data_IF_275090796123
#
_entry.id   IF_275090796123
#
_cell.length_a   1.000
_cell.length_b   1.000
_cell.length_c   1.000
_cell.angle_alpha   90.00
_cell.angle_beta   90.00
_cell.angle_gamma   90.00
#
_symmetry.space_group_name_H-M   'P 1'
#
loop_
_entity.id
_entity.type
_entity.pdbx_description
1 polymer ?
#
# COMPACT_ATOMS: atom_id res chain seq x y z
N UNK A 1 -8.79 17.35 11.99
CA UNK A 1 -8.77 15.77 11.66
C UNK A 1 -7.20 15.19 11.68
N UNK A 2 -6.67 14.01 11.92
CA UNK A 2 -5.34 13.77 11.60
C UNK A 2 -5.03 13.16 10.66
N UNK A 3 -3.98 13.60 10.50
CA UNK A 3 -3.47 13.35 9.04
C UNK A 3 -3.25 12.02 9.02
N UNK A 4 -3.50 11.21 7.43
CA UNK A 4 -3.79 9.69 7.40
C UNK A 4 -2.37 9.17 7.92
N UNK A 5 -1.07 9.97 7.49
CA UNK A 5 -0.19 9.42 8.02
C UNK A 5 0.54 9.11 9.60
N UNK A 6 -0.52 9.69 10.30
CA UNK A 6 -0.16 9.93 11.75
C UNK A 6 -1.12 9.07 12.27
N UNK A 7 -1.64 8.16 11.37
CA UNK A 7 -2.76 7.25 11.72
C UNK A 7 -2.37 5.96 11.72
N UNK A 8 -2.83 5.44 13.48
CA UNK A 8 -2.15 4.21 14.19
C UNK A 8 -3.56 3.38 13.71
N UNK A 9 -3.42 1.74 13.14
CA UNK A 9 -4.09 1.11 12.59
C UNK A 9 -3.45 -0.58 14.42
N UNK A 10 -4.80 -1.09 14.67
CA UNK A 10 -4.62 -1.97 14.90
C UNK A 10 -5.80 -3.28 15.09
N UNK A 11 -5.51 -4.05 13.46
CA UNK A 11 -6.08 -4.76 13.11
C UNK A 11 -5.57 -6.38 13.57
N UNK A 12 -6.47 -7.10 13.10
CA UNK A 12 -5.52 -8.90 13.80
C UNK A 12 -4.04 -8.92 13.42
N UNK A 13 -3.58 -8.63 12.12
CA UNK A 13 -2.61 -8.66 11.31
C UNK A 13 -1.28 -7.33 12.09
N UNK A 14 -1.11 -7.92 13.25
CA UNK A 14 0.40 -7.39 13.96
C UNK A 14 1.05 -6.99 12.62
N UNK A 15 1.42 -7.66 11.87
CA UNK A 15 2.64 -7.33 10.83
C UNK A 15 2.46 -6.43 9.90
N UNK A 16 1.19 -5.90 9.60
CA UNK A 16 0.58 -5.26 8.56
C UNK A 16 0.83 -3.63 9.61
N UNK A 17 0.05 -3.66 10.91
CA UNK A 17 0.20 -2.98 11.53
C UNK A 17 1.43 -2.05 11.22
N UNK A 18 2.10 -2.95 11.97
CA UNK A 18 4.07 -3.05 11.78
C UNK A 18 4.52 -2.05 11.16
N UNK A 19 4.24 -2.14 9.28
CA UNK A 19 4.43 -1.89 8.38
C UNK A 19 3.77 -0.85 8.09
N UNK A 20 2.89 -0.24 8.18
CA UNK A 20 2.05 0.88 7.85
C UNK A 20 2.78 1.69 8.96
N UNK A 21 2.95 1.57 9.93
CA UNK A 21 3.51 2.51 11.12
C UNK A 21 4.69 2.84 10.56
N UNK A 22 5.75 1.79 10.01
CA UNK A 22 7.05 1.98 10.03
C UNK A 22 7.09 3.23 8.36
N UNK A 23 6.37 2.72 7.89
CA UNK A 23 6.37 3.90 6.32
C UNK A 23 5.71 5.11 7.19
N UNK A 24 4.62 5.38 7.97
CA UNK A 24 4.59 6.79 8.17
C UNK A 24 5.58 7.17 9.13
N UNK A 25 6.33 6.54 9.74
CA UNK A 25 7.50 7.12 10.94
C UNK A 25 8.46 7.92 9.86
N UNK A 26 8.99 6.76 8.95
CA UNK A 26 9.75 6.79 7.90
C UNK A 26 9.61 7.95 6.80
N UNK A 27 8.01 8.43 6.47
CA UNK A 27 7.74 9.24 5.37
C UNK A 27 8.40 10.67 6.07
N UNK A 28 7.98 11.09 6.98
CA UNK A 28 8.19 12.68 7.80
C UNK A 28 9.81 13.02 8.19
N UNK A 29 10.69 11.91 7.90
CA UNK A 29 12.46 12.48 7.93
C UNK A 29 12.40 12.89 6.65
N UNK A 30 13.95 13.99 7.09
CA UNK A 30 14.18 14.99 5.63
C UNK A 30 14.92 14.35 4.85
N UNK A 31 15.39 13.07 5.19
CA UNK A 31 16.33 12.73 3.74
C UNK A 31 15.45 11.82 2.94
N UNK A 32 15.81 11.44 2.09
CA UNK A 32 15.60 11.10 0.58
C UNK A 32 15.24 9.72 0.67
N UNK A 33 16.62 9.03 1.33
CA UNK A 33 17.13 7.69 1.65
C UNK A 33 15.81 7.44 2.62
N UNK A 34 15.29 8.02 3.56
CA UNK A 34 14.01 7.55 4.47
C UNK A 34 12.84 7.98 3.54
N UNK A 35 12.28 8.79 2.87
CA UNK A 35 11.29 8.68 2.18
C UNK A 35 11.41 7.64 1.31
N UNK A 36 12.13 6.99 0.43
CA UNK A 36 12.01 5.74 -0.69
C UNK A 36 12.23 4.39 0.70
N UNK A 37 12.56 4.76 1.78
CA UNK A 37 12.12 3.25 2.37
C UNK A 37 10.89 3.59 3.21
N UNK A 38 10.40 4.39 3.50
CA UNK A 38 8.97 4.63 3.73
C UNK A 38 8.23 4.51 2.86
N UNK A 39 8.18 4.32 0.96
CA UNK A 39 7.28 3.95 0.20
C UNK A 39 7.82 2.72 -0.60
N UNK A 40 9.27 1.95 0.21
CA UNK A 40 9.08 0.46 -0.12
C UNK A 40 8.46 -0.65 1.21
N UNK A 41 7.88 0.58 2.25
CA UNK A 41 7.30 -0.39 3.40
C UNK A 41 5.99 -0.34 3.46
N UNK A 42 5.09 0.93 2.49
CA UNK A 42 4.26 0.87 2.15
C UNK A 42 3.55 0.54 1.54
N UNK A 43 4.76 -0.13 0.60
CA UNK A 43 4.15 -1.59 -0.15
C UNK A 43 4.31 -2.86 -0.01
N UNK A 44 5.40 -3.12 0.97
CA UNK A 44 4.98 -4.61 1.59
C UNK A 44 3.78 -4.41 2.42
N UNK A 45 3.80 -3.42 2.38
CA UNK A 45 2.34 -3.74 3.70
C UNK A 45 1.20 -3.98 2.88
N UNK A 46 1.34 -3.30 1.40
CA UNK A 46 -0.16 -3.69 0.66
C UNK A 46 0.40 -5.10 0.03
N UNK A 47 1.07 -5.83 -0.27
CA UNK A 47 1.98 -6.98 -0.26
C UNK A 47 1.05 -8.07 0.45
N UNK A 48 1.50 -7.68 1.99
CA UNK A 48 0.94 -8.68 3.15
C UNK A 48 -0.94 -7.82 3.06
N UNK A 49 -1.07 -6.94 3.04
CA UNK A 49 -2.85 -7.13 2.86
C UNK A 49 -3.58 -7.55 1.80
N UNK A 50 -2.79 -7.90 0.62
CA UNK A 50 -3.23 -8.96 -0.54
C UNK A 50 -3.56 -10.22 -0.02
N UNK A 51 -3.10 -10.80 1.46
CA UNK A 51 -2.85 -12.13 1.50
C UNK A 51 -3.83 -11.99 2.96
N UNK A 52 -4.42 -10.97 3.28
CA UNK A 52 -5.11 -10.90 5.04
C UNK A 52 -5.90 -12.00 5.35
N UNK A 53 -6.98 -12.19 4.21
CA UNK A 53 -7.55 -13.82 4.65
C UNK A 53 -7.28 -15.32 4.62
N UNK A 54 -5.78 -15.10 3.46
CA UNK A 54 -5.71 -16.20 3.39
C UNK A 54 -4.47 -15.90 2.03
N UNK A 55 -3.40 -17.03 2.75
CA UNK A 55 -1.94 -16.44 3.20
C UNK A 55 -1.28 -17.53 1.84
N UNK A 56 -2.56 -18.20 0.99
CA UNK A 56 -2.05 -19.01 -0.34
C UNK A 56 -3.21 -18.74 -1.25
N UNK A 57 -4.00 -17.90 -1.29
CA UNK A 57 -4.67 -17.29 -2.24
C UNK A 57 -5.13 -16.11 -2.08
N UNK A 58 -4.12 -14.98 -2.85
CA UNK A 58 -3.89 -14.04 -2.82
C UNK A 58 -5.03 -13.36 -3.77
N UNK A 59 -5.49 -13.90 -4.45
CA UNK A 59 -6.44 -13.43 -5.64
C UNK A 59 -8.00 -13.48 -5.23
N UNK A 60 -8.31 -14.57 -4.35
CA UNK A 60 -9.45 -14.49 -3.33
C UNK A 60 -9.27 -13.40 -2.45
N UNK A 61 -8.37 -13.40 -1.36
CA UNK A 61 -8.42 -12.43 -0.47
C UNK A 61 -8.45 -11.15 -0.57
N UNK A 62 -7.65 -10.47 -1.69
CA UNK A 62 -7.91 -9.38 -2.46
C UNK A 62 -9.18 -9.26 -2.70
N UNK A 63 -9.85 -10.13 -3.30
CA UNK A 63 -11.36 -9.76 -4.23
C UNK A 63 -12.19 -9.59 -3.01
N UNK A 64 -12.11 -10.08 -2.23
CA UNK A 64 -13.22 -10.21 -0.78
C UNK A 64 -13.18 -8.83 -0.25
N UNK A 65 -11.70 -8.36 0.76
CA UNK A 65 -11.39 -6.97 0.46
C UNK A 65 -12.24 -5.74 -0.33
N UNK A 66 -11.46 -5.97 -1.98
CA UNK A 66 -12.53 -5.43 -2.61
C UNK A 66 -13.85 -5.13 -2.35
N UNK A 67 -14.50 -6.10 -2.81
CA UNK A 67 -16.06 -6.04 -2.45
C UNK A 67 -16.87 -5.77 -1.07
N UNK A 68 -15.96 -6.36 -0.16
CA UNK A 68 -16.05 -5.13 1.53
C UNK A 68 -16.03 -3.66 1.06
N UNK A 69 -15.09 -2.73 0.83
CA UNK A 69 -14.58 -1.79 1.06
C UNK A 69 -15.56 -0.92 -0.54
N UNK A 70 -15.87 -1.77 -1.37
CA UNK A 70 -17.07 -1.30 -2.19
C UNK A 70 -18.31 -0.79 -2.06
N UNK A 71 -18.70 -1.13 -1.34
CA UNK A 71 -20.01 -2.17 -0.37
C UNK A 71 -21.12 -1.76 -1.61
N UNK A 72 -21.26 -2.91 -2.45
CA UNK A 72 -22.26 -2.55 -3.40
C UNK A 72 -21.89 -2.33 -5.09
N UNK A 73 -20.62 -0.74 -4.74
CA UNK A 73 -20.93 0.17 -5.80
C UNK A 73 -19.80 -0.61 -6.88
N UNK A 74 -20.59 -0.87 -7.77
CA UNK A 74 -19.47 -2.01 -9.04
C UNK A 74 -18.52 -0.99 -10.14
N UNK A 75 -18.84 0.12 -9.70
CA UNK A 75 -17.51 1.07 -10.44
C UNK A 75 -16.12 1.35 -9.60
N UNK A 76 -16.98 1.56 -8.33
CA UNK A 76 -15.55 1.21 -7.29
C UNK A 76 -14.88 -0.05 -7.30
N UNK A 77 -15.57 -0.79 -7.30
CA UNK A 77 -15.30 -2.47 -6.88
C UNK A 77 -14.23 -2.72 -8.57
N UNK A 78 -14.64 -2.32 -9.97
CA UNK A 78 -13.90 -2.20 -10.86
C UNK A 78 -12.45 -1.38 -11.23
N UNK A 79 -13.19 -0.51 -10.14
CA UNK A 79 -11.59 0.77 -10.20
C UNK A 79 -10.64 0.13 -9.37
N UNK A 80 -11.04 -0.48 -7.92
CA UNK A 80 -9.81 -0.89 -6.91
C UNK A 80 -9.31 -2.57 -7.64
N UNK A 81 -9.94 -3.32 -8.33
CA UNK A 81 -9.42 -3.93 -8.72
C UNK A 81 -8.79 -3.98 -9.95
N UNK A 82 -9.05 -3.07 -11.00
CA UNK A 82 -7.44 -2.49 -11.39
C UNK A 82 -6.46 -2.06 -11.13
N UNK A 83 -7.30 -0.92 -10.22
CA UNK A 83 -5.77 -0.90 -9.57
C UNK A 83 -5.19 -1.64 -9.05
N UNK A 84 -5.17 -2.12 -8.05
CA UNK A 84 -4.33 -3.20 -7.05
C UNK A 84 -4.11 -4.36 -7.72
N UNK A 85 -4.16 -5.18 -9.15
CA UNK A 85 -4.14 -6.16 -9.58
C UNK A 85 -3.39 -5.62 -10.53
N UNK A 86 -3.68 -4.90 -11.50
CA UNK A 86 -2.58 -3.84 -12.63
C UNK A 86 -2.19 -3.03 -11.98
N UNK A 87 -2.04 -1.72 -12.13
CA UNK A 87 -2.04 -1.06 -11.96
C UNK A 87 -0.36 -0.75 -10.81
N UNK A 88 -1.23 -1.07 -9.86
CA UNK A 88 -0.13 -0.96 -8.64
C UNK A 88 1.35 -2.10 -8.67
N UNK A 89 0.74 -3.12 -8.77
CA UNK A 89 1.95 -3.75 -9.56
C UNK A 89 2.31 -4.18 -10.30
N UNK A 90 2.12 -3.26 -11.37
CA UNK A 90 2.85 -3.14 -12.52
C UNK A 90 4.13 -2.15 -12.06
N UNK A 91 3.29 -1.13 -11.64
CA UNK A 91 4.45 0.25 -10.80
C UNK A 91 5.42 -0.36 -9.89
N UNK A 92 4.86 -1.14 -8.68
CA UNK A 92 6.20 -1.45 -7.44
C UNK A 92 6.95 -3.16 -8.30
N UNK A 93 6.58 -3.02 -9.40
CA UNK A 93 7.85 -3.73 -10.30
C UNK A 93 8.64 -3.42 -11.26
N UNK A 94 8.35 -1.89 -11.66
CA UNK A 94 9.20 -1.58 -12.79
C UNK A 94 9.53 -0.49 -12.27
N UNK A 95 9.46 0.44 -11.15
CA UNK A 95 10.08 1.21 -10.27
C UNK A 95 10.95 0.31 -9.21
N UNK A 96 11.86 1.06 -8.78
CA UNK A 96 12.90 0.31 -7.45
C UNK A 96 12.68 0.80 -6.59
N UNK A 97 11.18 0.04 -6.13
CA UNK A 97 10.10 0.03 -5.14
C UNK A 97 10.37 -1.03 -4.17
N UNK A 98 10.27 -2.17 -4.77
CA UNK A 98 10.13 -3.48 -4.73
C UNK A 98 11.42 -4.42 -5.39
N UNK A 99 12.65 -4.60 -4.49
CA UNK A 99 13.71 -5.90 -4.93
C UNK A 99 14.62 -4.66 -5.84
N UNK A 100 16.17 -4.61 -5.58
CA UNK A 100 16.60 -3.75 -6.47
C UNK A 100 17.31 -4.77 -7.75
N UNK A 101 16.34 -5.34 -8.66
CA UNK A 101 16.65 -6.01 -9.85
C UNK A 101 17.10 -4.91 -10.58
N UNK A 102 18.28 -5.32 -11.50
CA UNK A 102 19.35 -4.27 -12.46
C UNK A 102 18.36 -3.58 -13.27
N UNK A 103 17.16 -3.91 -13.79
CA UNK A 103 16.82 -3.77 -15.01
C UNK A 103 15.07 -2.84 -13.76
N UNK A 104 15.05 -2.40 -13.02
CA UNK A 104 13.99 -1.55 -12.17
C UNK A 104 14.56 0.07 -12.61
N UNK A 105 13.68 1.30 -12.82
CA UNK A 105 13.97 2.27 -12.51
C UNK A 105 13.91 2.98 -11.59
N UNK A 106 14.80 3.43 -11.17
CA UNK A 106 15.07 4.22 -9.77
C UNK A 106 14.08 5.87 -9.85
N UNK A 107 13.44 5.99 -8.34
CA UNK A 107 12.39 7.10 -7.97
C UNK A 107 13.39 8.11 -7.16
N UNK A 108 13.77 9.20 -8.15
CA UNK A 108 14.77 10.07 -7.59
C UNK A 108 14.40 11.41 -7.28
N UNK A 109 13.11 11.72 -7.91
CA UNK A 109 12.11 12.67 -7.54
C UNK A 109 11.26 12.78 -6.05
N UNK A 110 11.67 13.80 -5.19
CA UNK A 110 10.91 13.60 -3.64
C UNK A 110 9.30 13.87 -4.05
N UNK A 111 8.82 14.70 -5.66
CA UNK A 111 7.70 14.81 -5.75
C UNK A 111 6.74 13.39 -5.88
N UNK A 112 7.90 12.87 -6.96
CA UNK A 112 7.20 10.90 -7.54
C UNK A 112 7.27 10.19 -6.33
N UNK A 113 7.94 10.33 -5.47
CA UNK A 113 8.06 9.37 -4.06
C UNK A 113 6.97 9.74 -3.38
N UNK A 114 6.31 11.05 -3.13
CA UNK A 114 5.33 11.69 -2.61
C UNK A 114 3.93 10.97 -3.50
N UNK A 115 3.93 11.46 -4.44
CA UNK A 115 2.73 10.75 -5.08
C UNK A 115 2.04 9.48 -5.12
N UNK A 116 3.45 8.83 -5.36
CA UNK A 116 3.29 7.11 -5.07
C UNK A 116 2.94 6.82 -4.10
N UNK A 117 3.44 7.63 -3.15
CA UNK A 117 2.97 7.47 -1.36
C UNK A 117 1.78 7.57 -0.68
N UNK A 118 1.74 8.55 -1.01
CA UNK A 118 -0.08 9.00 -0.92
C UNK A 118 -1.42 7.69 -1.35
N UNK A 119 -0.69 7.95 -2.51
CA UNK A 119 -1.55 7.01 -3.28
C UNK A 119 -1.94 5.94 -2.90
N UNK A 120 -0.59 5.19 -2.44
CA UNK A 120 -0.72 3.89 -1.37
C UNK A 120 -1.55 3.86 -0.16
N UNK A 121 -1.00 5.40 0.95
CA UNK A 121 -1.11 5.24 1.99
C UNK A 121 -3.30 5.29 2.25
N UNK A 122 -3.48 6.22 0.79
CA UNK A 122 -4.83 6.50 0.83
C UNK A 122 -5.62 5.08 0.36
N UNK A 123 -4.88 3.76 -0.48
CA UNK A 123 -5.73 2.88 -0.35
C UNK A 123 -5.63 1.87 0.76
N UNK A 124 -4.58 2.47 1.11
CA UNK A 124 -4.10 1.11 2.44
C UNK A 124 -4.93 1.72 3.59
N UNK A 125 -5.49 2.85 4.24
CA UNK A 125 -6.59 3.73 4.44
C UNK A 125 -8.09 2.83 4.25
N UNK A 126 -8.32 3.16 2.77
CA UNK A 126 -9.98 2.77 2.90
C UNK A 126 -9.62 1.28 2.93
N UNK A 127 -8.90 0.32 3.06
CA UNK A 127 -9.07 -1.06 3.69
C UNK A 127 -9.10 -1.26 4.96
N UNK A 128 -7.71 -0.61 5.49
CA UNK A 128 -8.02 -1.05 7.01
C UNK A 128 -9.00 -0.71 7.67
N UNK A 129 -9.64 0.62 7.03
CA UNK A 129 -11.09 1.19 8.01
C UNK A 129 -12.05 -0.41 7.90
N UNK A 130 -11.78 -1.58 7.26
CA UNK A 130 -13.24 -2.42 7.22
C UNK A 130 -12.34 -3.51 7.49
N UNK A 131 -11.48 -3.39 8.41
CA UNK A 131 -10.34 -4.53 9.06
C UNK A 131 -10.32 -4.00 10.76
N UNK A 132 -10.37 -3.09 11.43
CA UNK A 132 -10.48 -2.29 12.42
C UNK A 132 -12.01 -2.58 13.14
#
# INVERSE_FOLDING_TARGET
>A
MTPLINKIYNTEDKKLNELVQLAHNKFILPKIEDRIHALEKIWDAFERMKTYYVEKNKKQSIKELIQLVSNGNSAIEKLLDHECRTTLSKIGNKLQIRHFETDTIEVTDNKHIDYLFYRMVSLIHLFLMELE
#
